data_IF_153116137176
#
_entry.id   IF_153116137176
#
_cell.length_a   1.000
_cell.length_b   1.000
_cell.length_c   1.000
_cell.angle_alpha   90.00
_cell.angle_beta   90.00
_cell.angle_gamma   90.00
#
_symmetry.space_group_name_H-M   'P 1'
#
loop_
_entity.id
_entity.type
_entity.pdbx_description
1 polymer ?
#
# COMPACT_ATOMS: atom_id res chain seq x y z
N UNK A 1 -3.29 11.01 29.59
CA UNK A 1 -3.88 10.39 28.76
C UNK A 1 -3.68 10.63 27.54
N UNK A 2 -3.80 9.73 26.52
CA UNK A 2 -3.92 10.19 24.80
C UNK A 2 -5.10 10.53 24.79
N UNK A 3 -5.15 11.54 24.36
CA UNK A 3 -6.50 12.64 24.08
C UNK A 3 -7.19 11.83 22.89
N UNK A 4 -9.16 11.75 23.22
CA UNK A 4 -9.83 11.29 22.84
C UNK A 4 -9.61 11.10 20.69
N UNK A 5 -9.15 12.17 20.67
CA UNK A 5 -8.76 12.34 18.74
C UNK A 5 -7.86 11.65 18.91
N UNK A 6 -6.89 10.94 18.66
CA UNK A 6 -5.92 10.06 18.56
C UNK A 6 -6.39 8.31 18.77
N UNK A 7 -7.83 8.20 19.64
CA UNK A 7 -7.96 6.43 19.37
C UNK A 7 -9.18 7.03 17.69
N UNK A 8 -9.82 7.85 17.86
CA UNK A 8 -10.31 7.85 16.79
C UNK A 8 -9.87 7.87 15.46
N UNK A 9 -8.62 8.58 15.23
CA UNK A 9 -8.11 8.43 14.36
C UNK A 9 -7.17 7.33 14.12
N UNK A 10 -6.93 6.59 15.14
CA UNK A 10 -6.18 4.71 15.25
C UNK A 10 -7.57 3.99 14.78
N UNK A 11 -8.63 4.32 15.21
CA UNK A 11 -9.71 3.42 14.44
C UNK A 11 -10.34 3.76 13.09
N UNK A 12 -10.20 4.93 12.57
CA UNK A 12 -10.37 5.46 11.38
C UNK A 12 -9.39 4.39 10.30
N UNK A 13 -7.80 4.91 10.74
CA UNK A 13 -6.66 4.23 9.85
C UNK A 13 -7.24 2.80 9.78
N UNK A 14 -7.45 1.89 11.11
CA UNK A 14 -7.28 0.31 11.00
C UNK A 14 -8.66 -0.33 10.24
N UNK A 15 -10.25 0.78 10.20
CA UNK A 15 -11.03 0.56 9.24
C UNK A 15 -11.00 0.49 8.17
N UNK A 16 -10.04 1.26 7.71
CA UNK A 16 -9.86 2.27 5.99
C UNK A 16 -8.25 1.01 5.76
N UNK A 17 -7.63 0.82 6.48
CA UNK A 17 -7.03 -0.38 6.33
C UNK A 17 -7.48 -1.67 5.80
N UNK A 18 -8.41 -1.98 6.43
CA UNK A 18 -9.10 -3.54 6.89
C UNK A 18 -9.65 -3.59 5.47
N UNK A 19 -10.57 -2.58 4.93
CA UNK A 19 -11.53 -2.52 3.65
C UNK A 19 -10.73 -2.79 2.51
N UNK A 20 -9.28 -2.05 2.62
CA UNK A 20 -8.26 -2.11 1.23
C UNK A 20 -7.60 -3.31 1.38
N UNK A 21 -7.34 -4.14 2.42
CA UNK A 21 -6.61 -5.21 2.32
C UNK A 21 -7.25 -6.05 1.96
N UNK A 22 -8.82 -6.18 2.35
CA UNK A 22 -9.95 -7.57 1.97
C UNK A 22 -10.07 -7.10 0.33
N UNK A 23 -9.40 -5.82 -0.13
CA UNK A 23 -10.00 -5.63 -1.58
C UNK A 23 -8.50 -6.31 -2.38
N UNK A 24 -7.21 -6.10 -2.16
CA UNK A 24 -6.31 -6.66 -2.01
C UNK A 24 -6.14 -8.10 -2.71
N UNK A 25 -7.08 -8.64 -1.32
CA UNK A 25 -6.82 -10.07 -1.42
C UNK A 25 -7.65 -11.18 -2.34
N UNK A 26 -9.00 -9.71 -2.21
CA UNK A 26 -10.03 -10.65 -3.09
C UNK A 26 -9.95 -10.38 -4.51
N UNK A 27 -9.85 -9.06 -5.39
CA UNK A 27 -9.45 -8.81 -6.56
C UNK A 27 -8.67 -9.81 -7.67
N UNK A 28 -7.63 -10.66 -6.94
CA UNK A 28 -6.62 -11.95 -7.96
C UNK A 28 -7.97 -12.85 -8.11
N UNK A 29 -8.74 -12.95 -7.07
CA UNK A 29 -9.51 -14.06 -6.80
C UNK A 29 -10.39 -13.97 -8.30
N UNK A 30 -10.98 -12.89 -8.25
CA UNK A 30 -11.82 -12.18 -9.91
C UNK A 30 -11.26 -12.58 -10.71
N UNK A 31 -10.37 -11.77 -11.14
CA UNK A 31 -9.34 -12.34 -12.27
C UNK A 31 -9.20 -13.43 -12.54
N UNK A 32 -9.19 -14.00 -11.88
CA UNK A 32 -9.19 -15.85 -12.42
C UNK A 32 -10.52 -16.31 -12.26
N UNK A 33 -11.95 -16.13 -11.64
CA UNK A 33 -12.96 -16.84 -11.93
C UNK A 33 -13.68 -15.93 -13.13
N UNK A 34 -12.86 -14.95 -13.63
CA UNK A 34 -13.30 -14.54 -15.10
C UNK A 34 -12.90 -15.48 -16.35
N UNK A 35 -11.79 -16.13 -15.64
CA UNK A 35 -11.36 -17.45 -17.04
C UNK A 35 -12.44 -18.75 -16.83
N UNK A 36 -13.76 -18.73 -15.84
CA UNK A 36 -14.22 -20.06 -16.07
C UNK A 36 -15.58 -19.64 -17.20
N UNK A 37 -15.82 -18.68 -17.39
CA UNK A 37 -17.11 -17.73 -17.48
C UNK A 37 -17.56 -17.82 -18.90
N UNK A 38 -18.26 -18.58 -19.41
CA UNK A 38 -17.90 -18.79 -20.80
C UNK A 38 -19.43 -17.72 -21.74
N UNK A 39 -20.19 -17.29 -20.48
CA UNK A 39 -21.44 -15.95 -20.66
C UNK A 39 -20.93 -14.68 -20.68
N UNK A 40 -21.11 -14.10 -22.10
CA UNK A 40 -20.50 -13.21 -22.04
C UNK A 40 -21.23 -11.63 -21.13
N UNK A 41 -22.52 -11.51 -20.74
CA UNK A 41 -23.71 -11.24 -19.74
C UNK A 41 -23.08 -10.95 -18.83
N UNK A 42 -22.48 -12.42 -17.96
CA UNK A 42 -22.29 -11.94 -16.48
C UNK A 42 -21.07 -12.16 -16.40
N UNK A 43 -20.01 -12.26 -17.56
CA UNK A 43 -18.76 -11.47 -17.64
C UNK A 43 -18.49 -9.71 -17.31
N UNK A 44 -19.77 -9.49 -18.40
CA UNK A 44 -19.95 -7.55 -17.89
C UNK A 44 -20.22 -7.50 -16.83
N UNK A 45 -21.11 -8.34 -16.06
CA UNK A 45 -21.64 -7.82 -14.74
C UNK A 45 -20.66 -7.43 -13.77
N UNK A 46 -20.14 -8.83 -13.65
CA UNK A 46 -18.79 -8.99 -13.24
C UNK A 46 -17.70 -8.13 -13.00
N UNK A 47 -17.42 -8.03 -14.28
CA UNK A 47 -16.45 -6.73 -14.48
C UNK A 47 -17.07 -5.58 -13.90
N UNK A 48 -18.22 -5.32 -14.53
CA UNK A 48 -18.61 -3.80 -13.67
C UNK A 48 -18.98 -3.75 -12.24
N UNK A 49 -19.47 -5.02 -11.68
CA UNK A 49 -19.10 -5.07 -10.51
C UNK A 49 -17.68 -4.64 -9.65
N UNK A 50 -17.13 -5.61 -10.35
CA UNK A 50 -15.21 -5.27 -9.81
C UNK A 50 -15.06 -4.24 -9.74
N UNK A 51 -15.08 -3.36 -11.11
CA UNK A 51 -14.94 -1.93 -11.14
C UNK A 51 -15.34 -1.09 -10.80
N UNK A 52 -16.61 -0.77 -10.21
CA UNK A 52 -17.09 -0.09 -9.64
C UNK A 52 -16.92 0.04 -8.17
N UNK A 53 -16.74 -1.38 -7.45
CA UNK A 53 -16.34 -1.56 -6.28
C UNK A 53 -14.80 -1.40 -6.20
N UNK A 54 -13.55 -1.53 -6.60
CA UNK A 54 -12.63 -1.49 -7.05
C UNK A 54 -11.93 0.48 -6.61
N UNK A 55 -13.03 1.03 -7.81
CA UNK A 55 -12.97 2.81 -7.80
C UNK A 55 -14.08 3.08 -6.49
N UNK A 56 -14.54 3.09 -6.24
CA UNK A 56 -15.80 3.30 -5.32
C UNK A 56 -15.78 3.36 -3.99
N UNK A 57 -15.07 1.78 -3.77
CA UNK A 57 -14.74 1.55 -2.28
C UNK A 57 -12.76 1.22 -1.78
N UNK A 58 -12.39 0.29 -2.74
CA UNK A 58 -11.26 0.36 -2.67
C UNK A 58 -9.96 1.47 -2.39
N UNK A 59 -10.44 2.10 -3.76
CA UNK A 59 -9.31 3.25 -3.65
C UNK A 59 -9.45 4.38 -3.47
N UNK A 60 -10.86 4.69 -2.69
CA UNK A 60 -10.73 5.82 -1.71
C UNK A 60 -10.15 5.11 0.01
N UNK A 61 -10.64 3.78 -0.14
CA UNK A 61 -10.13 3.10 1.61
C UNK A 61 -8.75 3.08 1.53
N UNK A 62 -8.05 2.92 0.31
CA UNK A 62 -6.17 3.07 0.25
C UNK A 62 -6.16 4.36 0.62
N UNK A 63 -6.95 5.73 0.11
CA UNK A 63 -6.12 6.87 -0.05
C UNK A 63 -6.34 6.91 1.62
N UNK A 64 -7.71 6.82 2.49
CA UNK A 64 -7.99 7.37 3.47
C UNK A 64 -6.86 6.67 4.58
N UNK A 65 -6.91 5.04 4.57
CA UNK A 65 -5.82 4.48 5.36
C UNK A 65 -4.40 4.73 5.34
N UNK A 66 -4.08 5.35 3.83
CA UNK A 66 -2.77 6.01 3.89
C UNK A 66 -2.80 7.69 4.49
N UNK A 67 -3.44 8.43 4.34
CA UNK A 67 -3.73 9.71 5.04
C UNK A 67 -4.05 9.53 6.46
N UNK A 68 -4.74 9.05 7.24
CA UNK A 68 -5.31 8.61 8.38
C UNK A 68 -3.76 7.92 9.13
N UNK A 69 -3.29 7.13 8.66
CA UNK A 69 -1.74 6.68 8.65
C UNK A 69 -0.55 7.64 8.73
N UNK A 70 -0.43 8.64 7.91
CA UNK A 70 0.58 9.45 7.93
C UNK A 70 0.02 10.66 9.29
N UNK A 71 -1.00 10.75 8.84
CA UNK A 71 -1.46 11.54 10.50
C UNK A 71 -1.09 11.21 11.87
N UNK A 72 -0.97 9.61 11.59
CA UNK A 72 -0.54 9.29 12.86
C UNK A 72 0.36 9.67 13.11
N UNK A 73 1.59 8.88 12.18
CA UNK A 73 2.78 9.28 12.21
C UNK A 73 3.09 10.88 13.23
N UNK A 74 2.35 11.97 12.29
CA UNK A 74 3.19 13.08 13.13
C UNK A 74 2.47 13.67 14.05
N UNK A 75 1.21 12.67 14.80
CA UNK A 75 0.58 12.92 15.86
C UNK A 75 1.23 12.58 17.11
N UNK A 76 2.09 11.46 17.44
CA UNK A 76 3.01 10.69 17.61
C UNK A 76 4.08 10.87 17.20
N UNK A 77 4.88 11.84 16.26
CA UNK A 77 6.47 12.33 16.12
C UNK A 77 7.16 10.88 16.35
N UNK A 78 6.87 10.45 15.79
CA UNK A 78 8.03 8.50 16.12
C UNK A 78 8.33 9.25 14.25
N UNK A 79 9.97 8.79 14.49
CA UNK A 79 10.57 8.90 13.54
C UNK A 79 11.71 7.87 13.47
N UNK A 80 11.25 6.37 13.42
CA UNK A 80 12.45 5.26 13.91
C UNK A 80 12.42 4.34 12.29
N UNK A 81 13.70 3.66 12.44
CA UNK A 81 14.12 2.56 11.34
C UNK A 81 12.43 2.02 10.78
N UNK A 82 12.08 1.48 11.80
CA UNK A 82 10.80 0.43 11.63
C UNK A 82 10.00 1.33 10.15
N UNK A 83 9.86 1.96 10.87
CA UNK A 83 8.63 3.12 10.62
C UNK A 83 8.78 3.35 8.66
N UNK A 84 10.16 3.69 8.28
CA UNK A 84 10.32 4.13 6.91
C UNK A 84 10.24 2.23 6.39
N UNK A 85 10.73 1.19 6.74
CA UNK A 85 10.61 -0.03 6.33
C UNK A 85 8.94 -0.30 5.98
N UNK A 86 7.99 -0.13 7.39
CA UNK A 86 6.76 0.02 6.90
C UNK A 86 6.16 0.92 5.91
N UNK A 87 6.94 2.39 5.44
CA UNK A 87 6.17 2.90 4.82
C UNK A 87 6.28 2.19 3.05
N UNK A 88 7.73 1.61 3.51
CA UNK A 88 8.38 1.12 2.09
C UNK A 88 7.62 -0.24 2.00
N UNK A 89 7.02 -1.05 2.61
CA UNK A 89 5.98 -2.03 2.49
C UNK A 89 4.65 -1.58 1.92
N UNK A 90 3.84 -0.37 2.67
CA UNK A 90 2.44 -0.15 2.19
C UNK A 90 2.77 0.85 0.91
N UNK A 91 4.01 1.05 0.51
CA UNK A 91 4.28 1.94 -1.04
C UNK A 91 4.25 0.36 -1.67
N UNK A 92 4.72 -0.76 -1.65
CA UNK A 92 4.59 -1.83 -2.80
C UNK A 92 3.14 -2.38 -2.60
N UNK A 93 2.29 -1.88 -1.92
CA UNK A 93 0.74 -2.16 -1.80
C UNK A 93 0.25 -1.19 -2.30
N UNK A 94 0.47 -0.18 -2.56
CA UNK A 94 0.22 0.75 -3.52
C UNK A 94 0.11 0.91 -4.78
N UNK A 95 1.93 0.43 -4.87
CA UNK A 95 2.15 -0.35 -6.73
C UNK A 95 1.36 -1.46 -6.63
N UNK A 96 0.83 -2.48 -6.26
CA UNK A 96 -0.18 -3.56 -6.37
C UNK A 96 -1.74 -3.12 -6.37
N UNK A 97 -1.93 -2.00 -5.80
CA UNK A 97 -3.21 -1.71 -5.56
C UNK A 97 -3.35 -1.21 -7.03
N UNK A 98 -2.81 -0.13 -7.94
CA UNK A 98 -2.21 0.43 -9.37
C UNK A 98 -2.21 -0.73 -10.35
N UNK A 99 -1.32 -1.53 -9.93
CA UNK A 99 -1.60 -2.58 -10.73
C UNK A 99 -2.76 -3.19 -11.29
N UNK A 100 -3.30 -3.55 -9.96
CA UNK A 100 -4.66 -4.15 -10.35
C UNK A 100 -5.67 -3.05 -11.32
N UNK A 101 -5.20 -1.96 -10.72
CA UNK A 101 -6.61 -0.80 -12.03
C UNK A 101 -5.98 -1.53 -13.26
N UNK A 102 -4.86 -1.60 -13.83
CA UNK A 102 -4.29 -1.31 -15.08
C UNK A 102 -4.68 -3.03 -15.62
N UNK A 103 -4.32 -4.23 -14.55
CA UNK A 103 -5.44 -5.05 -15.14
C UNK A 103 -6.91 -5.09 -15.37
N UNK A 104 -7.67 -4.03 -14.52
CA UNK A 104 -8.97 -4.42 -14.47
C UNK A 104 -9.63 -3.50 -15.75
N UNK A 105 -8.49 -2.78 -16.22
CA UNK A 105 -8.47 -1.96 -17.53
C UNK A 105 -8.52 -2.82 -18.92
N UNK A 106 -7.61 -3.59 -18.63
CA UNK A 106 -7.32 -4.58 -19.60
C UNK A 106 -8.94 -5.50 -19.36
N UNK A 107 -8.79 -6.28 -18.87
CA UNK A 107 -10.44 -6.76 -18.14
C UNK A 107 -11.92 -6.61 -19.32
N UNK A 108 -11.83 -4.97 -19.09
CA UNK A 108 -12.53 -4.65 -19.99
C UNK A 108 -13.10 -5.11 -21.35
N UNK A 109 -12.14 -5.46 -21.95
CA UNK A 109 -11.91 -6.34 -23.51
C UNK A 109 -12.78 -7.76 -23.29
N UNK A 110 -13.51 -8.64 -23.85
CA UNK A 110 -14.23 -9.43 -23.32
C UNK A 110 -12.91 -10.99 -23.39
N UNK A 111 -12.72 -10.66 -24.65
CA UNK A 111 -11.16 -11.97 -24.69
C UNK A 111 -10.45 -11.81 -23.80
N UNK A 112 -9.77 -10.63 -23.25
CA UNK A 112 -8.78 -10.79 -22.83
C UNK A 112 -9.22 -11.42 -21.38
N UNK A 113 -8.39 -12.76 -21.02
CA UNK A 113 -8.25 -13.47 -20.33
C UNK A 113 -7.24 -13.24 -19.21
N UNK A 114 -7.30 -13.07 -17.68
CA UNK A 114 -5.89 -13.05 -17.01
C UNK A 114 -5.64 -14.97 -16.70
N UNK A 115 -4.27 -15.03 -16.73
CA UNK A 115 -3.70 -16.09 -16.38
C UNK A 115 -4.17 -16.62 -15.00
N UNK A 116 -4.44 -17.74 -14.72
CA UNK A 116 -4.66 -18.30 -13.16
C UNK A 116 -3.25 -18.51 -12.73
N UNK A 117 -2.58 -18.36 -12.97
CA UNK A 117 -1.28 -18.40 -12.03
C UNK A 117 -0.51 -17.19 -11.58
N UNK A 118 -1.05 -16.34 -12.62
CA UNK A 118 -0.38 -14.82 -12.50
C UNK A 118 -1.08 -14.12 -11.21
N UNK A 119 -2.64 -13.91 -11.21
CA UNK A 119 -3.83 -14.39 -10.04
C UNK A 119 -3.67 -14.83 -9.02
N UNK A 120 -2.93 -15.76 -9.17
CA UNK A 120 -2.70 -16.79 -7.91
C UNK A 120 -1.31 -15.85 -7.45
N UNK A 121 -0.37 -15.68 -8.05
CA UNK A 121 0.94 -15.08 -7.91
C UNK A 121 0.72 -13.59 -6.93
N UNK A 122 -0.70 -12.76 -7.65
CA UNK A 122 -0.95 -11.63 -7.07
C UNK A 122 -1.55 -11.92 -5.56
N UNK A 123 -2.39 -13.13 -5.62
CA UNK A 123 -3.05 -13.06 -4.49
C UNK A 123 -1.83 -13.34 -2.81
N UNK A 124 -1.34 -13.91 -3.37
CA UNK A 124 0.07 -14.53 -2.91
C UNK A 124 0.92 -13.24 -2.46
N UNK A 125 1.43 -12.30 -3.01
CA UNK A 125 1.94 -11.08 -3.44
C UNK A 125 1.20 -10.70 -2.42
N UNK A 126 -0.03 -9.50 -2.49
CA UNK A 126 -1.27 -8.86 -1.57
C UNK A 126 -1.00 -9.46 -0.32
N UNK A 127 -0.82 -10.98 0.00
CA UNK A 127 -1.18 -11.64 1.60
C UNK A 127 0.54 -11.37 2.17
N UNK A 128 1.57 -11.21 1.28
CA UNK A 128 2.63 -11.45 1.88
C UNK A 128 3.30 -9.70 2.16
N UNK A 129 2.49 -9.07 1.50
CA UNK A 129 3.15 -7.41 1.77
C UNK A 129 2.04 -7.25 2.56
N UNK A 130 0.40 -7.59 3.01
CA UNK A 130 -0.26 -6.88 4.59
C UNK A 130 0.20 -7.83 5.53
N UNK A 131 0.77 -9.33 5.53
CA UNK A 131 2.07 -9.90 6.47
C UNK A 131 3.11 -9.05 7.14
N UNK A 132 3.44 -8.56 6.32
CA UNK A 132 4.75 -8.15 6.46
C UNK A 132 4.54 -6.52 6.93
N UNK A 133 3.73 -5.82 6.92
CA UNK A 133 3.21 -4.73 7.55
C UNK A 133 2.48 -5.18 8.94
N UNK A 134 1.53 -6.30 9.48
CA UNK A 134 1.27 -6.68 10.26
C UNK A 134 2.72 -7.07 11.09
N UNK A 135 3.58 -7.67 10.90
CA UNK A 135 4.67 -7.89 11.43
C UNK A 135 5.52 -6.98 11.73
N UNK A 136 5.72 -6.13 11.01
CA UNK A 136 6.60 -4.55 11.40
C UNK A 136 5.41 -3.88 12.24
N UNK A 137 4.33 -3.99 12.45
CA UNK A 137 4.13 -2.88 13.57
C UNK A 137 3.54 -4.01 14.73
N UNK A 138 3.08 -5.34 14.88
CA UNK A 138 3.67 -6.08 15.95
C UNK A 138 5.28 -6.50 16.58
N UNK A 139 5.98 -6.58 15.39
CA UNK A 139 6.87 -7.07 15.67
C UNK A 139 7.86 -5.96 16.48
N UNK A 140 7.85 -4.57 15.91
CA UNK A 140 8.47 -3.19 15.99
C UNK A 140 9.92 -3.61 15.91
N UNK A 141 10.66 -4.17 15.17
CA UNK A 141 12.25 -4.79 15.27
C UNK A 141 12.95 -3.54 15.20
N UNK A 142 14.16 -3.68 16.58
CA UNK A 142 14.74 -2.98 16.96
C UNK A 142 15.40 -3.08 16.07
N UNK A 143 16.09 -2.39 14.31
CA UNK A 143 16.50 -2.71 13.59
C UNK A 143 17.87 -1.24 14.20
N UNK A 144 18.92 -2.01 14.19
CA UNK A 144 19.83 -1.06 14.95
C UNK A 144 20.16 0.09 13.72
N UNK A 145 20.54 0.88 14.63
CA UNK A 145 21.53 2.06 13.77
C UNK A 145 21.86 2.06 12.27
N UNK A 146 22.98 0.91 12.29
CA UNK A 146 23.80 0.01 11.63
C UNK A 146 23.21 0.00 9.93
N UNK A 147 21.93 -0.41 10.10
CA UNK A 147 21.33 -0.52 8.54
C UNK A 147 20.75 0.52 8.22
N UNK A 148 20.79 1.51 8.74
CA UNK A 148 20.16 3.42 7.90
C UNK A 148 21.04 4.34 8.28
N UNK A 149 21.24 4.98 7.06
CA UNK A 149 22.35 6.04 7.36
C UNK A 149 21.73 7.13 8.27
N UNK A 150 22.45 7.79 9.15
CA UNK A 150 22.68 8.87 10.32
C UNK A 150 22.10 9.74 9.60
N UNK A 151 22.14 10.20 8.30
CA UNK A 151 21.16 10.98 8.03
C UNK A 151 19.86 11.16 7.60
N UNK A 152 19.45 10.04 7.58
CA UNK A 152 18.14 9.63 7.56
C UNK A 152 17.25 9.39 9.21
N UNK A 153 18.05 9.04 10.24
CA UNK A 153 17.91 9.52 11.75
C UNK A 153 17.27 10.46 12.07
N UNK A 154 18.25 11.41 11.78
CA UNK A 154 18.39 12.92 12.58
C UNK A 154 17.69 14.03 11.47
N UNK A 155 16.45 14.30 11.61
CA UNK A 155 15.44 15.46 10.79
C UNK A 155 16.95 16.57 10.81
N UNK A 156 17.22 16.93 9.24
CA UNK A 156 18.40 18.15 9.10
C UNK A 156 19.42 17.85 8.42
N UNK A 157 19.71 17.02 8.92
CA UNK A 157 21.79 16.68 7.93
C UNK A 157 21.60 16.53 6.48
N UNK A 158 20.92 15.58 6.30
CA UNK A 158 20.34 15.42 4.16
C UNK A 158 20.64 16.72 4.04
N UNK A 159 20.21 18.18 4.71
CA UNK A 159 19.97 19.25 3.59
C UNK A 159 21.64 20.28 4.21
N UNK A 160 22.11 19.73 5.46
CA UNK A 160 23.37 20.30 5.80
C UNK A 160 24.67 19.71 4.48
N UNK A 161 24.16 18.19 4.82
CA UNK A 161 25.23 17.37 3.53
C UNK A 161 24.94 17.29 1.95
N UNK A 162 23.71 18.13 1.78
CA UNK A 162 23.23 18.75 0.11
C UNK A 162 23.60 19.83 0.08
N UNK A 163 23.91 20.54 0.64
CA UNK A 163 24.50 22.01 0.55
C UNK A 163 26.04 22.38 0.80
N UNK A 164 26.94 21.16 1.61
CA UNK A 164 28.51 21.06 1.61
C UNK A 164 28.45 20.28 0.19
N UNK A 165 27.83 19.61 -0.18
CA UNK A 165 28.38 19.06 -1.93
C UNK A 165 28.16 19.47 -3.07
N UNK A 166 26.95 21.06 -2.85
CA UNK A 166 26.79 21.85 -3.58
C UNK A 166 27.86 23.04 -3.72
N UNK A 167 28.64 22.76 -1.93
CA UNK A 167 29.66 24.14 -2.42
C UNK A 167 31.26 23.93 -2.75
N UNK A 168 31.00 22.25 -2.49
CA UNK A 168 31.79 21.42 -2.90
C UNK A 168 32.59 21.72 -4.78
N UNK A 169 31.41 21.37 -4.83
CA UNK A 169 31.07 21.45 -6.68
C UNK A 169 30.85 22.90 -7.32
N UNK A 170 30.96 23.68 -6.48
CA UNK A 170 31.39 25.33 -6.99
C UNK A 170 32.54 25.57 -7.59
N UNK A 171 33.31 25.34 -8.62
CA UNK A 171 34.27 25.91 -9.02
C UNK A 171 35.22 27.42 -8.18
N UNK A 172 35.86 27.35 -7.75
CA UNK A 172 36.43 28.79 -7.53
C UNK A 172 37.04 29.81 -8.97
#
# INVERSE_FOLDING_TARGET
MPAPEAAWLKAAHIAFLCVWCAGLVFLPGLFAGRARQPDQPTLMLLWRFTWVGYRVVLSPAAVLAIATGTGLIFAYQVFVPWLFLKLLVVGAMVALHMYYGLVLAELAEPEHCYPRWRSAALAVAANLLILGVLLLVLGKPEIGPDVFPDWLLQPGKGQELFQSSLESMRPI
#
